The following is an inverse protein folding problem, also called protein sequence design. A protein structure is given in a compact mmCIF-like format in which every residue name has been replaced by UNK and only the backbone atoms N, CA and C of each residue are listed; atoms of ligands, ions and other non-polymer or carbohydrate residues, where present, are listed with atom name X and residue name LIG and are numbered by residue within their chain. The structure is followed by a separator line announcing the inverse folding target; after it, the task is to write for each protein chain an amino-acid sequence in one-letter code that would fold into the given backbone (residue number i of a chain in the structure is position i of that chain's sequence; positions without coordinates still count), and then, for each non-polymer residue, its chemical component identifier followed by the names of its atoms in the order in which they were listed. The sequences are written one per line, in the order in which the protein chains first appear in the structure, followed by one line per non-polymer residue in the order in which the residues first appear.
data_IF_230148198032
#
_entry.id   IF_230148198032
#
_cell.length_a   1.000
_cell.length_b   1.000
_cell.length_c   1.000
_cell.angle_alpha   90.00
_cell.angle_beta   90.00
_cell.angle_gamma   90.00
#
_symmetry.space_group_name_H-M   'P 1'
#
loop_
_entity.id
_entity.type
_entity.pdbx_description
1 polymer ?
#
# COMPACT_ATOMS: atom_id res chain seq x y z
N UNK A 1 -4.80 4.35 -1.37
CA UNK A 1 -4.39 5.25 -2.23
C UNK A 1 -4.17 6.19 -3.66
N UNK A 2 -3.70 6.85 -3.44
CA UNK A 2 -3.95 7.22 -5.13
C UNK A 2 -2.26 8.11 -5.69
N UNK A 3 -1.63 7.13 -6.70
CA UNK A 3 -0.97 8.05 -7.58
C UNK A 3 -1.00 8.71 -8.93
N UNK A 4 -0.05 9.59 -8.81
CA UNK A 4 -0.51 10.93 -10.38
C UNK A 4 0.82 10.53 -10.68
N UNK A 5 1.27 10.09 -12.17
CA UNK A 5 2.38 10.56 -12.54
C UNK A 5 1.81 11.86 -14.31
N UNK A 6 3.13 12.57 -14.60
CA UNK A 6 2.89 13.13 -16.15
C UNK A 6 3.44 12.06 -16.84
N UNK A 7 3.09 11.73 -18.12
CA UNK A 7 3.78 11.06 -18.36
C UNK A 7 4.49 12.20 -19.44
N UNK A 8 5.68 12.74 -20.00
CA UNK A 8 6.18 13.60 -20.38
C UNK A 8 6.35 13.55 -22.22
N UNK A 9 6.90 12.59 -22.47
CA UNK A 9 7.66 11.70 -23.55
C UNK A 9 6.35 11.31 -24.34
N UNK A 10 6.31 11.39 -25.48
CA UNK A 10 5.40 10.82 -26.70
C UNK A 10 5.58 9.51 -27.04
N UNK A 11 6.83 8.93 -26.99
CA UNK A 11 6.89 7.95 -26.64
C UNK A 11 6.09 6.71 -26.37
N UNK A 12 5.21 5.87 -27.25
CA UNK A 12 4.02 4.94 -27.18
C UNK A 12 4.60 3.71 -26.63
N UNK A 13 3.80 3.35 -25.45
CA UNK A 13 4.35 2.44 -24.79
C UNK A 13 2.95 1.71 -23.98
N UNK A 14 3.04 0.93 -23.99
CA UNK A 14 1.45 0.21 -22.88
C UNK A 14 1.39 0.76 -21.37
N UNK A 15 -0.07 1.13 -20.90
CA UNK A 15 0.03 1.30 -19.44
C UNK A 15 0.47 0.56 -18.63
N UNK A 16 0.44 -1.11 -18.63
CA UNK A 16 1.16 -2.01 -18.02
C UNK A 16 2.57 -1.52 -18.05
N UNK A 17 3.51 -1.57 -19.38
CA UNK A 17 4.58 -1.16 -19.22
C UNK A 17 5.26 -0.01 -18.56
N UNK A 18 4.70 1.19 -18.62
CA UNK A 18 4.56 2.54 -17.67
C UNK A 18 4.75 2.69 -16.35
N UNK A 19 3.54 1.77 -16.06
CA UNK A 19 3.45 1.56 -14.56
C UNK A 19 4.68 0.43 -13.84
N UNK A 20 5.31 -0.27 -14.60
CA UNK A 20 5.98 -1.33 -14.18
C UNK A 20 7.50 -0.59 -14.21
N UNK A 21 7.69 0.47 -15.00
CA UNK A 21 8.46 1.33 -15.03
C UNK A 21 8.74 2.40 -13.63
N UNK A 22 7.63 2.49 -13.14
CA UNK A 22 7.25 3.22 -12.28
C UNK A 22 7.16 2.56 -10.70
N UNK A 23 8.11 1.55 -10.67
CA UNK A 23 7.78 0.51 -9.76
C UNK A 23 6.36 -0.61 -9.49
N UNK A 24 5.42 -0.07 -10.47
CA UNK A 24 4.67 -1.22 -9.39
C UNK A 24 4.77 -2.08 -9.44
N UNK A 25 5.00 -3.12 -8.76
CA UNK A 25 4.60 -4.59 -8.31
C UNK A 25 3.63 -5.45 -9.53
N UNK A 26 4.49 -6.74 -10.03
CA UNK A 26 3.51 -7.50 -10.94
C UNK A 26 2.09 -7.64 -9.81
N UNK A 27 2.29 -8.47 -8.89
CA UNK A 27 1.29 -8.72 -7.82
C UNK A 27 0.08 -7.45 -7.92
N UNK A 28 0.77 -6.06 -7.84
CA UNK A 28 -0.26 -5.31 -8.07
C UNK A 28 -0.98 -5.06 -9.43
N UNK A 29 -0.42 -5.18 -10.32
CA UNK A 29 -0.63 -4.50 -11.77
C UNK A 29 -1.35 -6.42 -12.17
N UNK A 30 -1.32 -7.84 -11.59
CA UNK A 30 -2.78 -8.53 -11.43
C UNK A 30 -3.73 -8.31 -10.66
N UNK A 31 -3.65 -7.60 -9.51
CA UNK A 31 -4.75 -7.01 -8.58
C UNK A 31 -5.62 -5.93 -9.59
N UNK A 32 -5.19 -5.17 -9.89
CA UNK A 32 -6.07 -4.11 -11.11
C UNK A 32 -6.53 -5.12 -12.12
N UNK A 33 -6.11 -5.86 -12.82
CA UNK A 33 -7.10 -6.41 -14.01
C UNK A 33 -8.07 -7.37 -13.11
N UNK A 34 -7.79 -7.72 -11.88
CA UNK A 34 -8.90 -8.18 -11.30
C UNK A 34 -10.01 -7.49 -10.87
N UNK A 35 -9.88 -5.93 -11.01
CA UNK A 35 -10.58 -5.17 -10.56
C UNK A 35 -10.52 -4.26 -9.53
N UNK A 36 -9.30 -5.05 -8.51
CA UNK A 36 -9.16 -4.16 -7.36
C UNK A 36 -8.00 -3.14 -7.53
N UNK A 37 -8.86 -2.16 -7.80
CA UNK A 37 -8.44 -0.61 -8.05
C UNK A 37 -8.34 -0.31 -9.61
N UNK A 38 -8.00 0.97 -10.22
CA UNK A 38 -8.34 1.48 -11.46
C UNK A 38 -7.00 2.22 -12.05
N UNK A 39 -7.26 2.27 -12.91
CA UNK A 39 -6.23 3.30 -13.73
C UNK A 39 -6.75 4.40 -14.79
N UNK A 40 -6.66 5.60 -14.70
CA UNK A 40 -7.18 6.37 -15.45
C UNK A 40 -6.09 7.55 -15.94
N UNK A 41 -6.36 7.50 -17.19
CA UNK A 41 -5.41 8.84 -18.56
C UNK A 41 -6.85 9.36 -18.69
N UNK A 42 -6.13 10.48 -18.37
CA UNK A 42 -6.80 11.91 -18.68
C UNK A 42 -8.41 11.51 -17.79
N UNK A 43 -7.80 11.17 -16.56
CA UNK A 43 -9.10 11.14 -15.37
C UNK A 43 -10.24 10.10 -16.34
N UNK A 44 -10.24 9.06 -17.14
CA UNK A 44 -10.82 8.55 -18.35
C UNK A 44 -10.31 7.09 -17.62
N UNK A 45 -11.75 5.99 -17.00
CA UNK A 45 -11.25 4.57 -16.64
C UNK A 45 -10.25 3.81 -18.04
N UNK A 46 -9.62 3.14 -17.64
CA UNK A 46 -8.74 2.36 -19.03
C UNK A 46 -8.08 1.16 -18.48
N UNK A 47 -7.89 0.37 -19.88
CA UNK A 47 -7.32 -1.11 -19.29
C UNK A 47 -6.30 -0.89 -19.70
N UNK A 48 -5.16 -1.43 -18.72
CA UNK A 48 -4.03 -1.72 -18.91
C UNK A 48 -2.90 -2.10 -20.27
N UNK A 49 -3.50 -2.60 -20.95
CA UNK A 49 -3.36 -3.21 -22.07
C UNK A 49 -3.08 -2.30 -23.35
N UNK A 50 -3.84 -0.65 -23.18
CA UNK A 50 -3.63 0.49 -24.21
C UNK A 50 -2.39 0.64 -24.08
N UNK A 51 -1.97 1.54 -25.44
CA UNK A 51 -0.39 2.25 -26.06
C UNK A 51 -0.98 3.93 -25.07
N UNK A 52 0.13 4.59 -24.62
CA UNK A 52 -0.23 5.91 -23.88
C UNK A 52 1.19 6.32 -24.20
N UNK A 53 1.37 7.75 -24.82
CA UNK A 53 1.84 8.72 -25.48
C UNK A 53 2.18 9.58 -24.11
N UNK A 54 2.30 11.17 -24.45
CA UNK A 54 2.01 11.76 -23.55
C UNK A 54 0.54 12.50 -22.81
N UNK A 55 0.66 11.61 -22.07
CA UNK A 55 -0.69 11.65 -20.82
C UNK A 55 -0.71 11.82 -19.13
N UNK A 56 -1.89 12.30 -18.16
CA UNK A 56 -2.01 12.33 -17.21
C UNK A 56 -2.34 10.96 -16.82
N UNK A 57 -1.47 10.53 -16.14
CA UNK A 57 -1.97 8.38 -15.58
C UNK A 57 -2.03 8.76 -14.05
N UNK A 58 -2.90 7.99 -13.67
CA UNK A 58 -3.87 7.92 -12.28
C UNK A 58 -4.03 6.71 -11.85
N UNK A 59 -3.30 6.06 -11.24
CA UNK A 59 -3.40 4.80 -10.25
C UNK A 59 -4.18 4.83 -8.64
N UNK A 60 -5.30 4.54 -8.43
CA UNK A 60 -6.09 4.08 -7.69
C UNK A 60 -6.52 3.26 -6.88
N UNK A 61 -5.74 2.66 -5.77
CA UNK A 61 -5.87 1.09 -5.03
C UNK A 61 -6.92 2.03 -4.12
N UNK A 62 -7.63 0.33 -3.76
CA UNK A 62 -8.95 0.80 -2.73
C UNK A 62 -8.00 0.23 -1.53
N UNK A 63 -8.57 0.72 -0.57
CA UNK A 63 -8.07 0.49 0.92
C UNK A 63 -7.96 -1.18 1.22
N UNK A 64 -7.03 -1.35 1.70
CA UNK A 64 -6.61 -2.42 2.55
C UNK A 64 -7.59 -2.94 3.87
N UNK A 65 -8.51 -3.43 4.09
CA UNK A 65 -9.32 -3.87 4.68
C UNK A 65 -8.48 -4.48 5.93
N UNK A 66 -8.88 -4.51 6.81
CA UNK A 66 -8.25 -5.41 8.22
C UNK A 66 -8.49 -6.73 7.64
N UNK A 67 -7.04 -7.36 8.29
CA UNK A 67 -7.20 -9.23 8.29
C UNK A 67 -7.54 -9.31 9.69
N UNK A 68 -8.84 -10.04 9.54
CA UNK A 68 -9.21 -10.84 10.55
C UNK A 68 -8.34 -11.93 11.20
N UNK A 69 -7.49 -12.53 11.18
CA UNK A 69 -6.37 -13.31 11.67
C UNK A 69 -5.25 -12.37 12.08
N UNK A 70 -5.06 -11.40 11.95
CA UNK A 70 -3.85 -10.69 12.89
C UNK A 70 -5.21 -9.28 14.08
N UNK A 71 -4.68 -10.19 14.85
CA UNK A 71 -5.22 -9.05 16.22
C UNK A 71 -5.17 -8.09 16.61
N UNK A 72 -5.75 -7.19 17.07
CA UNK A 72 -4.94 -5.53 17.48
C UNK A 72 -4.74 -5.88 18.93
N UNK A 73 -3.56 -5.51 18.91
CA UNK A 73 -2.69 -5.30 20.32
C UNK A 73 -2.83 -4.08 20.85
N UNK A 74 -3.32 -3.82 22.28
CA UNK A 74 -3.42 -2.27 23.23
C UNK A 74 -2.16 -2.05 23.81
N UNK A 75 -1.20 -2.99 23.57
CA UNK A 75 0.35 -2.35 24.09
C UNK A 75 0.66 -0.89 23.84
N UNK A 76 1.51 -0.54 24.58
CA UNK A 76 2.35 0.85 24.03
C UNK A 76 3.10 0.61 22.35
N UNK A 77 3.23 2.24 21.89
CA UNK A 77 3.58 1.96 20.78
C UNK A 77 4.28 3.23 20.17
N UNK A 78 5.51 2.97 20.82
CA UNK A 78 6.50 4.45 20.30
C UNK A 78 7.03 4.29 19.35
N UNK A 79 6.19 6.01 18.65
CA UNK A 79 6.34 6.48 17.48
C UNK A 79 7.37 7.65 16.84
N UNK A 80 8.59 7.31 16.47
CA UNK A 80 9.82 8.79 16.26
C UNK A 80 8.76 9.22 14.98
N UNK A 81 8.29 8.88 14.43
CA UNK A 81 7.51 9.60 13.51
C UNK A 81 6.53 9.08 12.49
N UNK A 82 5.61 9.90 11.97
CA UNK A 82 4.36 9.70 11.08
C UNK A 82 4.12 10.32 10.04
N UNK A 83 3.37 9.70 9.24
CA UNK A 83 3.00 10.69 7.89
C UNK A 83 1.82 9.64 7.56
N UNK A 84 1.20 10.53 6.22
CA UNK A 84 0.60 9.80 5.63
C UNK A 84 0.25 8.27 5.11
N UNK A 85 1.69 7.90 4.77
CA UNK A 85 2.11 6.58 4.65
C UNK A 85 3.25 6.08 5.33
N UNK A 86 4.01 6.48 6.47
CA UNK A 86 5.11 6.13 6.82
C UNK A 86 4.76 6.00 7.95
N UNK A 87 5.05 4.82 8.99
CA UNK A 87 5.07 5.07 10.65
C UNK A 87 6.40 4.59 11.05
N UNK A 88 7.43 5.16 11.89
CA UNK A 88 8.82 5.13 12.20
C UNK A 88 8.81 4.70 13.71
N UNK A 89 9.16 3.38 14.15
CA UNK A 89 8.96 3.00 15.35
C UNK A 89 10.17 2.82 16.30
N UNK A 90 10.18 3.06 17.22
CA UNK A 90 11.24 2.63 18.05
C UNK A 90 10.60 1.35 18.79
N UNK A 91 11.25 0.01 18.62
CA UNK A 91 10.72 -1.28 18.31
C UNK A 91 11.35 -1.38 19.97
N UNK A 92 10.72 -1.71 21.27
CA UNK A 92 11.45 -2.48 22.33
C UNK A 92 12.33 -4.33 21.66
N UNK A 93 12.99 -4.30 22.54
CA UNK A 93 13.77 -5.58 22.44
C UNK A 93 12.39 -6.95 22.67
N UNK A 94 13.14 -7.83 22.12
CA UNK A 94 12.03 -9.51 22.21
C UNK A 94 10.60 -9.40 21.64
N UNK A 95 9.98 -7.94 20.95
CA UNK A 95 9.16 -7.69 20.32
C UNK A 95 8.95 -7.88 18.69
N UNK A 96 8.44 -9.29 18.27
CA UNK A 96 8.08 -9.83 17.18
C UNK A 96 7.91 -8.34 16.55
N UNK A 97 8.40 -8.23 15.29
CA UNK A 97 7.86 -7.35 14.30
C UNK A 97 6.43 -8.09 13.43
N UNK A 98 6.20 -9.12 13.26
CA UNK A 98 4.92 -9.27 12.01
C UNK A 98 4.78 -10.44 13.20
N UNK A 99 3.17 -11.41 13.14
CA UNK A 99 2.78 -12.05 13.32
C UNK A 99 3.62 -13.65 13.21
N UNK A 100 3.99 -14.28 14.45
CA UNK A 100 4.80 -15.67 13.92
C UNK A 100 4.07 -17.07 14.33
N UNK A 101 4.74 -18.37 14.45
CA UNK A 101 3.86 -19.29 15.10
C UNK A 101 4.21 -19.17 16.70
N UNK A 102 5.48 -18.30 17.57
CA UNK A 102 5.46 -18.09 18.39
C UNK A 102 5.11 -16.82 19.32
N UNK A 103 3.88 -15.86 18.33
CA UNK A 103 3.41 -14.65 19.07
C UNK A 103 2.63 -14.48 17.53
N UNK A 104 1.31 -14.50 18.18
CA UNK A 104 0.52 -14.15 17.06
C UNK A 104 -0.12 -12.97 17.67
N UNK A 105 -0.14 -12.43 18.74
CA UNK A 105 -1.40 -11.22 19.51
C UNK A 105 -0.67 -10.22 19.86
N UNK A 106 0.39 -10.47 20.16
CA UNK A 106 1.40 -9.29 20.65
C UNK A 106 2.53 -9.05 19.52
N UNK A 107 2.49 -8.29 18.05
CA UNK A 107 3.64 -7.74 17.25
C UNK A 107 3.52 -6.64 17.63
N UNK A 108 4.75 -5.65 16.84
CA UNK A 108 4.79 -4.45 16.26
C UNK A 108 3.65 -4.06 15.02
N UNK A 109 2.92 -5.30 14.06
CA UNK A 109 2.05 -5.08 13.33
C UNK A 109 0.76 -5.07 14.18
N UNK A 110 0.95 -6.03 15.26
CA UNK A 110 -1.03 -5.75 15.74
C UNK A 110 -0.93 -4.37 16.50
N UNK A 111 0.26 -4.08 17.40
CA UNK A 111 0.13 -2.73 17.59
C UNK A 111 -0.10 -1.04 16.64
N UNK A 112 0.38 -1.32 16.02
CA UNK A 112 0.13 -0.78 14.69
C UNK A 112 -0.75 -1.00 13.74
N UNK A 113 -1.31 -1.75 13.96
CA UNK A 113 -2.85 -2.12 13.62
C UNK A 113 -4.07 -1.37 14.77
N UNK A 114 -4.14 -1.58 16.05
CA UNK A 114 -4.81 -0.97 16.76
C UNK A 114 -4.14 0.55 16.97
N UNK A 115 -3.42 1.17 16.42
CA UNK A 115 -2.99 2.55 16.40
C UNK A 115 -4.18 3.48 15.01
N UNK A 116 -3.67 2.80 14.14
CA UNK A 116 -4.45 2.85 12.97
C UNK A 116 -6.12 2.42 12.92
N UNK A 117 -6.34 1.79 13.59
CA UNK A 117 -7.77 1.57 14.16
C UNK A 117 -8.44 2.77 14.90
N UNK A 118 -8.10 3.08 15.80
CA UNK A 118 -7.71 4.45 17.07
C UNK A 118 -8.18 5.73 16.39
N UNK A 119 -7.36 5.83 15.37
CA UNK A 119 -7.15 7.29 14.07
C UNK A 119 -8.46 6.84 13.43
N UNK A 120 -8.94 5.84 13.28
CA UNK A 120 -9.88 5.90 12.27
C UNK A 120 -9.68 5.57 10.70
N UNK A 121 -8.14 5.17 10.56
CA UNK A 121 -7.70 5.22 8.92
C UNK A 121 -8.54 3.88 8.60
N UNK A 122 -8.76 3.95 7.21
CA UNK A 122 -9.38 3.23 6.03
C UNK A 122 -8.69 1.61 5.62
N UNK A 123 -6.93 2.10 5.98
CA UNK A 123 -6.28 0.84 5.45
C UNK A 123 -5.13 1.06 6.98
N UNK A 124 -5.54 -0.89 7.32
CA UNK A 124 -5.56 -1.37 8.42
C UNK A 124 -4.46 -2.18 8.54
N UNK A 125 -3.57 -2.46 7.38
CA UNK A 125 -2.87 -3.81 6.91
C UNK A 125 -1.48 -2.74 6.94
N UNK A 126 -0.72 -2.93 8.26
CA UNK A 126 0.40 -2.30 8.07
C UNK A 126 1.59 -3.01 7.45
N UNK A 127 2.48 -2.48 6.49
CA UNK A 127 3.54 -3.74 5.55
C UNK A 127 4.92 -2.66 6.16
N UNK A 128 5.04 -4.26 6.80
CA UNK A 128 6.87 -4.07 7.27
C UNK A 128 7.72 -4.12 6.26
N UNK A 129 8.88 -2.76 5.87
CA UNK A 129 9.68 -2.47 5.04
C UNK A 129 10.99 -2.87 5.48
N UNK A 130 11.16 -2.88 6.79
CA UNK A 130 12.79 -3.41 7.39
C UNK A 130 12.55 -3.96 9.12
N UNK A 131 13.55 -4.60 8.58
CA UNK A 131 13.52 -5.80 10.31
C UNK A 131 14.88 -5.25 11.30
#
# INVERSE_FOLDING_TARGET
MKFTWNKESDEKMTLKKFLKNKGVSHRTLSSLKKGNGKVLVDGKKRSLAIEVGKRKITLILPPEKSDENVKMSKEPLDIIYEDSNWIVVDKPPLLSSVPGPSNRTDTLVNRVKFHLWQQKSKDLVPHVITR
#
